data_IF_619532995819
#
_entry.id   IF_619532995819
#
_cell.length_a   1.000
_cell.length_b   1.000
_cell.length_c   1.000
_cell.angle_alpha   90.00
_cell.angle_beta   90.00
_cell.angle_gamma   90.00
#
_symmetry.space_group_name_H-M   'P 1'
#
loop_
_entity.id
_entity.type
_entity.pdbx_description
1 polymer ?
#
# COMPACT_ATOMS: atom_id res chain seq x y z
N UNK A 1 -1.63 9.86 18.95
CA UNK A 1 -2.59 9.50 18.72
C UNK A 1 -2.47 9.01 16.44
N UNK A 2 -2.17 9.79 15.95
CA UNK A 2 -2.18 10.02 14.66
C UNK A 2 -1.20 8.52 14.11
N UNK A 3 0.01 8.00 14.85
CA UNK A 3 0.88 7.01 14.06
C UNK A 3 0.03 5.71 14.78
N UNK A 4 -0.59 5.35 15.33
CA UNK A 4 -0.80 3.84 15.80
C UNK A 4 -2.48 4.07 14.56
N UNK A 5 -3.05 5.42 14.41
CA UNK A 5 -4.17 5.13 13.37
C UNK A 5 -3.18 4.65 12.24
N UNK A 6 -2.16 5.68 11.76
CA UNK A 6 -1.74 5.21 10.35
C UNK A 6 -1.23 3.78 10.04
N UNK A 7 -0.62 3.09 11.43
CA UNK A 7 -0.14 1.69 11.71
C UNK A 7 -1.40 1.07 10.96
N UNK A 8 -2.99 0.88 11.70
CA UNK A 8 -3.75 0.34 11.30
C UNK A 8 -4.28 0.37 10.10
N UNK A 9 -3.84 1.69 9.49
CA UNK A 9 -4.51 1.54 8.06
C UNK A 9 -3.43 1.14 7.01
N UNK A 10 -2.00 1.20 7.51
CA UNK A 10 -1.46 0.19 6.63
C UNK A 10 -1.61 -1.44 6.73
N UNK A 11 -2.42 -1.76 7.53
CA UNK A 11 -2.22 -3.32 7.64
C UNK A 11 -3.66 -3.87 7.26
N UNK A 12 -4.61 -2.76 7.16
CA UNK A 12 -5.78 -2.95 6.35
C UNK A 12 -5.67 -3.15 4.90
N UNK A 13 -4.82 -1.66 4.33
CA UNK A 13 -4.58 -1.75 2.88
C UNK A 13 -3.82 -3.11 2.60
N UNK A 14 -3.00 -3.51 3.12
CA UNK A 14 -1.81 -4.76 3.19
C UNK A 14 -2.92 -5.95 3.14
N UNK A 15 -3.73 -6.42 3.64
CA UNK A 15 -4.96 -7.21 3.75
C UNK A 15 -6.09 -6.90 3.08
N UNK A 16 -5.84 -5.53 2.43
CA UNK A 16 -7.03 -5.67 1.03
C UNK A 16 -6.54 -5.93 -0.18
N UNK A 17 -5.15 -5.74 0.07
CA UNK A 17 -4.69 -6.22 -1.80
C UNK A 17 -4.17 -7.71 -1.62
N UNK A 18 -3.53 -8.03 -0.46
CA UNK A 18 -3.05 -9.19 0.14
C UNK A 18 -4.38 -10.49 0.40
N UNK A 19 -4.69 -11.44 -1.14
CA UNK A 19 -5.57 -12.56 -0.91
C UNK A 19 -5.63 -12.67 0.35
N UNK A 20 -6.12 -13.40 1.40
CA UNK A 20 -6.43 -14.31 2.40
C UNK A 20 -5.71 -15.99 2.07
N UNK A 21 -4.97 -16.50 3.07
CA UNK A 21 -4.16 -17.90 2.71
C UNK A 21 -2.88 -17.54 2.95
N UNK A 22 -1.69 -16.25 2.76
CA UNK A 22 -0.68 -16.42 2.98
C UNK A 22 0.40 -16.45 4.19
N UNK A 23 1.18 -16.52 4.17
CA UNK A 23 2.11 -16.92 5.77
C UNK A 23 1.91 -15.66 6.46
N UNK A 24 2.05 -15.35 6.91
CA UNK A 24 2.31 -14.33 8.94
C UNK A 24 3.47 -13.54 7.91
N UNK A 25 4.62 -14.06 7.49
CA UNK A 25 6.03 -13.77 7.23
C UNK A 25 5.53 -12.95 6.41
N UNK A 26 4.97 -12.93 5.26
CA UNK A 26 4.72 -12.57 3.82
C UNK A 26 3.49 -11.37 4.14
N UNK A 27 2.75 -11.44 5.19
CA UNK A 27 2.11 -9.97 5.27
C UNK A 27 2.83 -9.19 6.29
N UNK A 28 4.06 -9.45 7.09
CA UNK A 28 5.08 -8.73 7.55
C UNK A 28 5.81 -7.94 6.98
N UNK A 29 6.30 -8.63 6.08
CA UNK A 29 7.18 -8.01 4.96
C UNK A 29 6.17 -6.93 4.37
N UNK A 30 5.30 -7.35 3.63
CA UNK A 30 4.28 -6.29 2.66
C UNK A 30 3.85 -4.84 3.50
N UNK A 31 3.68 -5.29 4.99
CA UNK A 31 3.09 -4.11 6.47
C UNK A 31 4.33 -3.52 6.00
N UNK A 32 6.09 -3.55 6.16
CA UNK A 32 7.15 -3.44 6.56
C UNK A 32 7.10 -2.49 4.90
N UNK A 33 6.97 -3.07 3.71
CA UNK A 33 7.08 -2.28 2.70
C UNK A 33 5.83 -0.88 2.39
N UNK A 34 4.94 -1.37 2.88
CA UNK A 34 3.67 -0.13 3.05
C UNK A 34 4.25 0.65 4.06
N UNK A 35 4.77 0.64 5.01
CA UNK A 35 5.03 1.62 5.87
C UNK A 35 6.17 2.53 5.71
N UNK A 36 7.49 2.01 4.97
CA UNK A 36 8.69 2.45 4.30
C UNK A 36 7.64 3.28 3.12
N UNK A 37 6.92 2.91 2.42
CA UNK A 37 6.52 3.80 0.96
C UNK A 37 5.81 4.97 1.44
N UNK A 38 4.95 4.93 2.64
CA UNK A 38 4.22 5.65 3.34
C UNK A 38 5.01 6.83 4.16
N UNK A 39 5.95 6.78 4.72
CA UNK A 39 7.49 7.52 5.56
C UNK A 39 8.02 8.37 4.08
N UNK A 40 8.59 7.29 2.94
CA UNK A 40 9.35 7.50 1.82
C UNK A 40 8.60 8.92 1.06
N UNK A 41 7.68 8.74 1.34
CA UNK A 41 6.35 9.30 0.40
C UNK A 41 6.30 10.80 0.77
N UNK A 42 6.24 10.83 2.23
CA UNK A 42 5.91 11.91 2.88
C UNK A 42 4.69 12.57 2.10
N UNK A 43 3.95 11.95 1.52
CA UNK A 43 2.88 12.85 1.02
C UNK A 43 1.58 12.66 0.91
N UNK A 44 0.19 13.17 1.49
CA UNK A 44 -0.71 13.27 1.59
C UNK A 44 -1.86 12.22 0.59
N UNK A 45 -0.79 12.57 -0.53
CA UNK A 45 -1.38 11.57 -1.54
C UNK A 45 -0.41 11.09 -2.87
N UNK A 46 -0.52 10.12 -3.32
CA UNK A 46 0.30 9.08 -4.20
C UNK A 46 -0.47 8.77 -5.58
N UNK A 47 0.85 8.48 -6.60
CA UNK A 47 0.04 8.42 -7.69
C UNK A 47 0.35 6.35 -7.73
N UNK A 48 -0.22 5.33 -7.87
CA UNK A 48 0.29 3.81 -8.80
C UNK A 48 0.04 3.61 -9.75
N UNK A 49 1.18 3.76 -10.73
CA UNK A 49 1.82 3.38 -11.57
C UNK A 49 1.99 2.46 -12.08
N UNK A 50 0.56 1.23 -13.14
CA UNK A 50 1.01 0.05 -13.74
C UNK A 50 1.57 -0.16 -14.64
N UNK A 51 2.79 -0.37 -15.12
CA UNK A 51 3.04 -1.00 -16.13
C UNK A 51 2.67 -2.47 -17.29
N UNK A 52 2.03 -3.16 -16.45
CA UNK A 52 1.40 -4.38 -17.03
C UNK A 52 0.24 -4.29 -17.70
N UNK A 53 -0.31 -3.17 -17.74
CA UNK A 53 -1.84 -2.62 -18.93
C UNK A 53 -1.49 -2.30 -20.12
N UNK A 54 -3.19 -3.29 -20.97
CA UNK A 54 -2.58 -2.33 -22.41
C UNK A 54 -2.69 -0.75 -22.73
N UNK A 55 -3.23 -0.04 -21.78
CA UNK A 55 -3.32 1.48 -22.09
C UNK A 55 -2.31 1.69 -20.88
N UNK A 56 -1.13 2.67 -20.97
CA UNK A 56 -0.57 3.18 -19.35
C UNK A 56 -1.66 4.53 -18.48
N UNK A 57 -2.42 4.67 -19.47
CA UNK A 57 -3.70 5.34 -18.39
C UNK A 57 -4.55 4.96 -17.66
N UNK A 58 -4.92 3.65 -18.53
CA UNK A 58 -5.28 2.53 -17.42
C UNK A 58 -4.55 2.32 -16.10
N UNK A 59 -3.38 2.24 -16.07
CA UNK A 59 -2.70 1.89 -14.65
C UNK A 59 -2.34 2.57 -14.02
N UNK A 60 -3.19 4.09 -13.77
CA UNK A 60 -2.68 5.43 -13.06
C UNK A 60 -3.64 5.42 -12.12
N UNK A 61 -3.74 5.24 -10.88
CA UNK A 61 -4.41 5.21 -9.78
C UNK A 61 -4.02 6.31 -8.72
N UNK A 62 -4.88 7.13 -8.48
CA UNK A 62 -4.74 7.70 -7.20
C UNK A 62 -4.68 7.71 -6.22
N UNK A 63 -4.00 7.27 -5.23
CA UNK A 63 -4.36 6.62 -3.92
C UNK A 63 -4.07 7.93 -2.43
N UNK A 64 -4.93 8.23 -1.78
CA UNK A 64 -4.80 9.08 -0.86
C UNK A 64 -4.70 8.47 0.41
N UNK A 65 -3.77 8.34 0.89
CA UNK A 65 -3.30 7.95 2.83
C UNK A 65 -4.17 8.28 3.51
#
# INVERSE_FOLDING_TARGET
>A
MDELREKIIAAIEVHKTLSPGLLESIYEEALCVELELREAAGLKRGLLVNFGVPRRVDGIRRISL
#
